data_IF_678879575679
#
_entry.id   IF_678879575679
#
_cell.length_a   1.000
_cell.length_b   1.000
_cell.length_c   1.000
_cell.angle_alpha   90.00
_cell.angle_beta   90.00
_cell.angle_gamma   90.00
#
_symmetry.space_group_name_H-M   'P 1'
#
loop_
_entity.id
_entity.type
_entity.pdbx_description
1 polymer ?
#
# COMPACT_ATOMS: atom_id res chain seq x y z
N UNK A 1 14.00 -0.61 26.52
CA UNK A 1 13.26 -1.18 25.42
C UNK A 1 14.27 -1.26 24.46
N UNK A 2 13.91 -2.45 23.80
CA UNK A 2 14.15 -2.60 21.69
C UNK A 2 13.76 -1.75 20.94
N UNK A 3 14.41 -1.10 19.96
CA UNK A 3 13.96 -0.39 19.47
C UNK A 3 13.26 -1.83 18.05
N UNK A 4 12.13 -1.57 17.44
CA UNK A 4 11.72 -1.76 16.43
C UNK A 4 12.14 -1.86 15.31
N UNK A 5 12.45 -3.64 14.35
CA UNK A 5 13.30 -3.69 13.63
C UNK A 5 11.89 -2.76 12.54
N UNK A 6 13.16 -3.08 11.35
CA UNK A 6 12.31 -2.32 9.91
C UNK A 6 11.09 -2.62 9.67
N UNK A 7 11.26 -4.10 9.19
CA UNK A 7 9.89 -4.51 8.95
C UNK A 7 8.67 -4.84 9.94
N UNK A 8 8.91 -4.77 11.34
CA UNK A 8 7.81 -4.36 12.44
C UNK A 8 6.96 -2.89 12.17
N UNK A 9 8.18 -1.96 11.91
CA UNK A 9 7.85 -0.42 11.34
C UNK A 9 7.15 -0.62 10.19
N UNK A 10 7.59 -1.31 9.28
CA UNK A 10 6.25 -1.24 8.24
C UNK A 10 5.18 -1.58 8.35
N UNK A 11 5.53 -2.67 9.06
CA UNK A 11 3.97 -3.52 9.27
C UNK A 11 2.77 -2.27 9.57
N UNK A 12 3.36 -1.96 11.07
CA UNK A 12 2.42 -0.66 11.81
C UNK A 12 2.50 0.28 10.85
N UNK A 13 2.90 1.07 9.71
CA UNK A 13 2.86 2.22 9.36
C UNK A 13 2.08 1.70 8.42
N UNK A 14 1.79 0.52 7.08
CA UNK A 14 1.14 0.00 6.49
C UNK A 14 -0.49 0.08 7.26
N UNK A 15 -0.77 -0.69 8.31
CA UNK A 15 -1.82 -0.42 8.98
C UNK A 15 -2.53 0.44 9.31
N UNK A 16 -2.19 1.66 10.01
CA UNK A 16 -2.11 2.74 10.01
C UNK A 16 -2.76 3.73 9.01
N UNK A 17 -2.00 3.46 7.94
CA UNK A 17 -2.20 4.17 6.31
C UNK A 17 -3.09 3.77 5.75
N UNK A 18 -3.51 1.89 5.86
CA UNK A 18 -4.75 1.02 5.38
C UNK A 18 -6.31 1.87 6.13
N UNK A 19 -6.27 1.46 7.35
CA UNK A 19 -7.07 1.88 8.43
C UNK A 19 -7.55 3.57 8.14
N UNK A 20 -6.61 4.51 7.75
CA UNK A 20 -6.67 5.68 7.17
C UNK A 20 -7.86 5.73 5.60
N UNK A 21 -7.12 4.90 5.17
CA UNK A 21 -7.78 4.99 3.57
C UNK A 21 -9.24 4.51 3.81
N UNK A 22 -9.27 3.69 4.41
CA UNK A 22 -10.47 2.65 5.11
C UNK A 22 -11.36 4.07 5.61
N UNK A 23 -11.25 4.98 6.43
CA UNK A 23 -12.26 5.47 7.11
C UNK A 23 -11.88 7.04 5.64
N UNK A 24 -11.84 6.71 5.06
CA UNK A 24 -12.09 7.87 3.84
C UNK A 24 -12.46 6.99 2.07
N UNK A 25 -12.83 5.65 3.23
CA UNK A 25 -13.48 5.19 2.15
C UNK A 25 -13.35 4.66 1.08
N UNK A 26 -11.79 4.64 0.93
CA UNK A 26 -10.84 4.08 0.09
C UNK A 26 -11.01 2.43 0.23
N UNK A 27 -11.07 1.70 -1.02
CA UNK A 27 -10.36 0.03 -0.55
C UNK A 27 -9.03 0.21 -1.37
N UNK A 28 -8.86 -0.66 -0.22
CA UNK A 28 -6.83 -1.42 -0.48
C UNK A 28 -6.67 -2.51 -0.68
N UNK A 29 -5.73 -2.71 -1.40
CA UNK A 29 -4.78 -3.94 -1.53
C UNK A 29 -3.33 -3.95 -1.44
N UNK A 30 -3.10 -4.38 -0.15
CA UNK A 30 -0.88 -4.44 -0.12
C UNK A 30 -0.53 -5.33 -1.34
N UNK A 31 0.68 -4.74 -1.62
CA UNK A 31 1.49 -5.50 -2.65
C UNK A 31 0.45 -6.03 -3.81
N UNK A 32 0.22 -4.47 -3.98
CA UNK A 32 -0.71 -4.83 -5.80
C UNK A 32 0.42 -5.07 -6.76
N UNK A 33 0.52 -5.74 -7.92
CA UNK A 33 1.26 -6.12 -8.52
C UNK A 33 1.16 -5.38 -10.02
N UNK A 34 2.28 -4.60 -10.32
CA UNK A 34 1.59 -3.40 -11.72
C UNK A 34 1.68 -4.16 -12.62
N UNK A 35 1.72 -4.17 -14.29
CA UNK A 35 2.06 -4.50 -15.34
C UNK A 35 3.12 -4.76 -15.75
N UNK A 36 3.73 -3.90 -15.20
CA UNK A 36 5.30 -3.75 -15.21
C UNK A 36 6.39 -4.61 -13.72
N UNK A 37 5.51 -5.29 -13.32
CA UNK A 37 5.98 -5.92 -12.71
C UNK A 37 6.72 -6.09 -11.25
N UNK A 38 6.07 -4.62 -11.09
CA UNK A 38 6.56 -3.52 -9.53
C UNK A 38 5.45 -3.69 -8.76
N UNK A 39 5.70 -3.69 -7.53
CA UNK A 39 4.64 -3.73 -6.39
C UNK A 39 4.52 -2.56 -5.72
N UNK A 40 3.03 -1.97 -5.94
CA UNK A 40 3.02 -0.77 -4.50
C UNK A 40 2.80 -1.57 -3.04
N UNK A 41 3.00 -0.91 -2.21
CA UNK A 41 3.20 -1.37 -1.45
C UNK A 41 1.59 -1.63 -0.74
N UNK A 42 1.19 -0.64 -0.58
CA UNK A 42 -0.24 -0.38 -0.60
C UNK A 42 -1.02 0.15 -2.34
N UNK A 43 -2.17 -0.22 -2.99
CA UNK A 43 -2.77 0.29 -3.69
C UNK A 43 -4.25 0.96 -3.19
N UNK A 44 -4.86 1.94 -3.07
CA UNK A 44 -6.06 2.44 -2.83
C UNK A 44 -6.79 2.78 -4.13
N UNK A 45 -8.25 2.46 -3.91
CA UNK A 45 -9.02 2.36 -4.96
C UNK A 45 -10.43 3.43 -4.72
N UNK A 46 -10.46 4.32 -4.71
CA UNK A 46 -11.21 5.49 -4.02
C UNK A 46 -12.86 5.62 -4.69
N UNK A 47 -13.84 6.29 -4.08
CA UNK A 47 -15.16 5.99 -5.15
C UNK A 47 -15.59 6.50 -5.67
N UNK A 48 -14.81 7.78 -6.32
CA UNK A 48 -14.89 8.41 -7.75
C UNK A 48 -13.82 7.54 -8.42
N UNK A 49 -13.11 6.37 -8.09
CA UNK A 49 -12.49 5.66 -9.76
C UNK A 49 -11.07 5.86 -9.48
N UNK A 50 -10.63 6.65 -8.64
CA UNK A 50 -9.13 7.07 -8.84
C UNK A 50 -8.15 5.93 -8.16
N UNK A 51 -7.36 5.81 -8.87
CA UNK A 51 -6.03 4.72 -8.19
C UNK A 51 -4.88 5.53 -7.35
N UNK A 52 -5.02 5.11 -6.04
CA UNK A 52 -3.87 6.29 -5.10
C UNK A 52 -2.74 4.86 -4.82
N UNK A 53 -1.67 4.89 -5.63
CA UNK A 53 -0.13 4.62 -4.58
C UNK A 53 0.70 5.00 -3.51
N UNK A 54 0.30 4.62 -2.40
CA UNK A 54 1.01 4.55 -1.03
C UNK A 54 2.39 3.38 -0.91
N UNK A 55 3.54 4.49 -0.98
CA UNK A 55 4.56 3.87 -0.91
C UNK A 55 5.32 3.94 0.72
N UNK A 56 5.75 2.89 1.16
CA UNK A 56 5.78 2.80 3.14
C UNK A 56 7.21 2.93 3.25
N UNK A 57 7.87 3.83 3.62
CA UNK A 57 9.34 4.06 4.26
C UNK A 57 9.77 4.09 5.39
N UNK A 58 10.08 3.03 6.24
CA UNK A 58 10.63 2.48 7.35
C UNK A 58 11.14 3.22 7.67
N UNK A 59 11.93 4.22 7.24
CA UNK A 59 13.36 4.89 7.50
C UNK A 59 14.23 5.84 6.61
N UNK A 60 15.17 6.96 6.95
CA UNK A 60 15.62 7.54 5.96
C UNK A 60 16.67 6.54 4.74
N UNK A 61 16.91 5.38 4.94
CA UNK A 61 18.05 4.24 4.72
C UNK A 61 16.78 3.96 3.67
N UNK A 62 15.72 3.36 3.80
CA UNK A 62 14.55 2.39 2.56
C UNK A 62 14.69 3.76 1.78
N UNK A 63 14.16 5.11 2.07
CA UNK A 63 13.69 6.04 0.87
C UNK A 63 14.83 6.44 0.13
N UNK A 64 16.30 6.31 0.63
CA UNK A 64 17.28 6.53 0.15
C UNK A 64 17.67 5.24 -0.94
N UNK A 65 16.96 4.10 -0.62
CA UNK A 65 17.64 2.88 -1.63
C UNK A 65 16.72 2.76 -2.68
N UNK A 66 14.98 3.40 -2.49
CA UNK A 66 14.42 3.46 -3.42
C UNK A 66 14.54 4.40 -4.41
N UNK A 67 15.14 4.51 -5.43
CA UNK A 67 15.25 5.25 -6.49
C UNK A 67 14.48 5.32 -7.81
N UNK A 68 13.43 4.68 -7.68
CA UNK A 68 12.55 4.25 -8.50
C UNK A 68 11.13 4.58 -8.31
N UNK A 69 10.56 5.39 -7.58
CA UNK A 69 9.30 5.58 -6.50
C UNK A 69 8.72 6.17 -7.70
N UNK A 70 9.59 7.27 -9.25
CA UNK A 70 8.55 7.62 -9.76
C UNK A 70 8.13 6.86 -10.69
N UNK A 71 8.57 5.91 -10.85
CA UNK A 71 7.87 5.03 -11.44
C UNK A 71 6.62 4.22 -11.59
N UNK A 72 6.43 4.78 -10.28
CA UNK A 72 4.42 4.12 -9.69
C UNK A 72 3.53 5.19 -10.54
N UNK A 73 4.41 6.62 -10.33
CA UNK A 73 3.51 7.66 -11.15
C UNK A 73 2.55 7.37 -11.98
N UNK A 74 3.27 6.17 -13.34
CA UNK A 74 2.49 6.25 -14.41
C UNK A 74 1.18 5.34 -14.15
N UNK A 75 1.10 4.73 -13.12
CA UNK A 75 -0.01 3.47 -12.32
C UNK A 75 -1.24 3.99 -11.49
N UNK A 76 -0.73 5.18 -11.11
CA UNK A 76 -1.78 6.02 -10.37
C UNK A 76 -2.20 7.11 -10.50
N UNK A 77 -2.98 7.83 -10.13
CA UNK A 77 -3.51 9.11 -10.17
C UNK A 77 -3.29 10.19 -9.10
N UNK A 78 -3.16 9.33 -7.83
CA UNK A 78 -1.79 10.08 -7.00
C UNK A 78 -1.07 9.48 -6.13
N UNK A 79 0.40 9.79 -5.60
CA UNK A 79 1.06 8.88 -5.13
C UNK A 79 1.58 9.91 -3.61
N UNK A 80 1.58 8.82 -2.77
CA UNK A 80 1.89 9.25 -1.20
C UNK A 80 3.50 8.75 -1.10
N UNK A 81 3.81 9.23 -0.15
CA UNK A 81 4.81 8.12 0.84
C UNK A 81 4.05 8.02 2.43
N UNK A 82 3.83 7.11 2.99
CA UNK A 82 3.89 6.36 4.02
C UNK A 82 5.15 6.74 5.43
N UNK A 83 5.25 7.19 6.17
CA UNK A 83 6.35 7.08 7.29
C UNK A 83 5.75 7.41 8.18
N UNK A 84 7.22 6.93 9.29
CA UNK A 84 6.62 7.19 10.74
C UNK A 84 7.10 9.33 11.24
N UNK A 85 6.32 8.95 12.43
CA UNK A 85 6.42 10.57 12.83
C UNK A 85 7.84 11.47 12.97
N UNK A 86 9.01 10.66 13.00
CA UNK A 86 9.95 10.90 12.95
C UNK A 86 11.14 10.63 11.85
N UNK A 87 10.45 10.34 10.68
CA UNK A 87 10.79 10.76 9.47
C UNK A 87 11.12 12.00 8.75
N UNK A 88 12.03 12.28 8.16
CA UNK A 88 12.79 13.57 7.94
C UNK A 88 12.12 13.91 7.40
N UNK A 89 11.18 14.60 7.01
CA UNK A 89 10.02 15.18 6.02
C UNK A 89 10.63 16.12 4.77
N UNK A 90 11.72 16.88 4.70
CA UNK A 90 12.54 17.74 3.89
C UNK A 90 12.85 17.04 2.79
N UNK A 91 13.03 15.79 2.93
CA UNK A 91 13.98 15.35 2.13
C UNK A 91 13.12 14.14 0.93
N UNK A 92 11.48 14.30 1.53
CA UNK A 92 10.66 13.98 0.52
C UNK A 92 10.26 14.28 -0.42
N UNK A 93 9.97 14.25 -1.73
CA UNK A 93 9.36 14.99 -3.17
C UNK A 93 8.54 16.04 -2.58
N UNK A 94 8.51 17.45 -2.76
CA UNK A 94 6.97 18.04 -2.76
C UNK A 94 6.35 17.87 -3.59
N UNK A 95 6.11 17.39 -4.78
CA UNK A 95 5.13 16.57 -5.86
C UNK A 95 4.32 15.37 -5.43
N UNK A 96 4.47 14.60 -4.24
CA UNK A 96 4.00 13.85 -4.11
C UNK A 96 3.10 14.07 -2.23
N UNK A 97 2.20 13.21 -2.31
CA UNK A 97 1.32 13.67 -0.51
C UNK A 97 2.11 13.03 0.54
N UNK A 98 2.09 12.97 1.72
CA UNK A 98 2.75 12.91 2.67
C UNK A 98 1.69 12.30 3.76
N UNK A 99 1.56 10.75 4.43
CA UNK A 99 0.93 10.09 5.37
C UNK A 99 1.73 10.33 6.19
N UNK A 100 1.80 10.77 7.91
CA UNK A 100 2.89 10.66 8.67
C UNK A 100 1.85 9.18 9.69
N UNK A 101 2.14 8.15 10.08
CA UNK A 101 1.50 7.30 11.09
C UNK A 101 2.73 7.42 12.23
N UNK A 102 2.23 7.71 13.41
CA UNK A 102 2.96 8.40 14.42
C UNK A 102 3.25 6.44 15.10
N UNK A 103 4.52 5.31 14.47
CA UNK A 103 4.11 4.35 15.47
C UNK A 103 5.03 4.44 16.93
N UNK A 104 3.76 3.25 17.85
CA UNK A 104 4.91 2.79 19.35
C UNK A 104 4.52 1.46 19.41
N UNK A 105 5.45 1.35 20.86
CA UNK A 105 4.49 -0.24 21.34
C UNK A 105 3.58 -0.18 22.15
N UNK A 106 2.85 -1.29 21.33
CA UNK A 106 1.49 -1.61 22.40
C UNK A 106 1.90 -2.21 23.67
N UNK A 107 0.81 -2.12 24.24
CA UNK A 107 0.84 -3.40 25.36
C UNK A 107 1.57 -4.72 25.75
N UNK A 108 1.16 -5.02 24.46
CA UNK A 108 1.93 -6.67 24.65
C UNK A 108 3.50 -6.66 23.94
N UNK A 109 4.02 -5.27 23.69
CA UNK A 109 5.36 -5.22 23.34
C UNK A 109 5.58 -4.79 21.77
N UNK A 110 4.53 -5.05 21.26
CA UNK A 110 4.53 -5.03 19.44
C UNK A 110 4.72 -3.37 19.17
N UNK A 111 5.28 -3.32 17.78
CA UNK A 111 5.36 -2.39 17.30
C UNK A 111 3.42 -2.36 16.85
N UNK A 112 2.83 -1.12 16.78
CA UNK A 112 1.92 -0.86 16.11
C UNK A 112 1.71 0.84 15.94
N UNK A 113 0.64 1.13 14.98
CA UNK A 113 0.15 2.41 14.71
C UNK A 113 -0.98 2.86 15.59
N UNK A 114 -0.42 4.47 16.47
CA UNK A 114 -1.06 4.97 17.35
C UNK A 114 -2.14 6.07 16.82
N UNK A 115 -1.41 6.22 15.68
CA UNK A 115 -2.07 7.46 15.30
C UNK A 115 -1.93 7.39 13.64
N UNK A 116 -2.47 7.98 12.69
CA UNK A 116 -2.31 8.02 11.42
C UNK A 116 -2.96 9.57 10.36
N UNK A 117 -2.56 10.12 9.82
CA UNK A 117 -3.23 11.46 8.93
C UNK A 117 -2.15 12.00 7.99
N UNK A 118 -3.22 12.10 6.61
CA UNK A 118 -2.86 12.85 5.66
C UNK A 118 -2.00 14.25 5.91
N UNK A 119 -0.99 14.29 5.68
CA UNK A 119 -0.57 15.67 6.33
C UNK A 119 -0.24 16.44 4.99
N UNK A 120 0.44 16.29 4.16
CA UNK A 120 0.24 16.85 3.31
C UNK A 120 -0.25 15.91 1.48
N UNK A 121 -1.93 16.77 0.80
CA UNK A 121 -2.47 15.74 0.07
C UNK A 121 -1.76 16.14 -1.24
N UNK A 122 -1.92 14.50 -1.76
CA UNK A 122 -0.79 14.37 -3.29
C UNK A 122 -1.54 15.76 -4.40
N UNK A 123 -0.58 15.81 -5.37
CA UNK A 123 -0.99 16.34 -6.41
C UNK A 123 -1.80 15.39 -6.84
N UNK A 124 -3.31 15.78 -8.13
CA UNK A 124 -3.65 14.58 -8.73
C UNK A 124 -3.07 14.75 -10.35
N UNK A 125 -2.80 13.84 -10.93
CA UNK A 125 -2.51 13.76 -12.21
C UNK A 125 -3.29 12.80 -12.90
N UNK A 126 -4.29 12.69 -14.00
CA UNK A 126 -5.36 11.84 -13.98
C UNK A 126 -4.94 10.55 -14.72
N UNK A 127 -4.99 9.65 -14.87
CA UNK A 127 -4.68 8.21 -15.74
C UNK A 127 -4.87 8.60 -17.09
N UNK A 128 -4.74 7.81 -17.67
CA UNK A 128 -5.35 7.48 -19.39
C UNK A 128 -6.43 6.35 -18.60
N UNK A 129 -7.55 6.75 -19.36
CA UNK A 129 -9.27 6.36 -19.71
C UNK A 129 -8.57 4.76 -19.52
N UNK A 130 -7.92 4.16 -20.71
CA UNK A 130 -7.68 2.89 -20.99
C UNK A 130 -7.06 1.94 -19.67
N UNK A 131 -6.06 2.80 -19.36
CA UNK A 131 -4.81 2.31 -18.29
C UNK A 131 -5.86 2.20 -16.67
N UNK A 132 -6.88 3.43 -16.52
CA UNK A 132 -7.98 2.85 -15.53
C UNK A 132 -8.33 2.53 -15.70
N UNK A 133 -9.51 2.04 -16.34
CA UNK A 133 -9.83 0.45 -16.82
C UNK A 133 -9.19 -0.94 -16.17
N UNK A 134 -8.02 -1.17 -16.84
CA UNK A 134 -6.78 -2.09 -17.05
C UNK A 134 -6.92 -2.53 -15.29
N UNK A 135 -6.14 -1.56 -14.65
CA UNK A 135 -5.84 -1.07 -13.27
C UNK A 135 -7.16 -1.72 -12.15
N UNK A 136 -7.93 -0.99 -12.79
CA UNK A 136 -9.48 -0.90 -11.67
C UNK A 136 -10.02 -3.16 -11.92
N UNK A 137 -10.12 -2.94 -13.22
CA UNK A 137 -10.46 -4.97 -13.62
C UNK A 137 -9.10 -5.40 -12.88
N UNK A 138 -7.98 -5.36 -12.75
CA UNK A 138 -6.76 -6.06 -11.89
C UNK A 138 -6.86 -6.33 -10.35
N UNK A 139 -7.32 -4.37 -9.78
CA UNK A 139 -7.68 -4.29 -8.50
C UNK A 139 -8.78 -5.48 -8.18
N UNK A 140 -9.74 -5.45 -8.79
CA UNK A 140 -11.14 -5.85 -8.35
C UNK A 140 -10.93 -7.91 -8.37
N UNK A 141 -10.11 -8.24 -9.69
CA UNK A 141 -9.90 -9.60 -9.87
C UNK A 141 -8.50 -9.68 -8.79
N UNK A 142 -7.81 -9.35 -8.34
CA UNK A 142 -7.00 -10.26 -7.28
C UNK A 142 -7.67 -9.40 -5.70
N UNK A 143 -8.12 -8.82 -5.63
CA UNK A 143 -9.20 -8.57 -4.50
C UNK A 143 -9.97 -9.93 -4.41
N UNK A 144 -10.77 -9.95 -5.14
CA UNK A 144 -12.06 -11.57 -5.14
C UNK A 144 -10.90 -12.86 -5.24
N UNK A 145 -9.53 -12.44 -5.66
CA UNK A 145 -8.80 -13.86 -5.74
C UNK A 145 -8.03 -14.16 -4.38
N UNK A 146 -8.00 -13.07 -3.31
CA UNK A 146 -7.30 -13.02 -1.80
C UNK A 146 -8.56 -13.22 -1.09
N UNK A 147 -9.76 -12.75 -1.17
CA UNK A 147 -10.71 -13.41 -0.68
C UNK A 147 -11.59 -14.84 -0.82
N UNK A 148 -11.50 -14.87 -2.01
CA UNK A 148 -11.62 -16.79 -2.09
C UNK A 148 -10.71 -17.25 -1.74
N UNK A 149 -9.46 -16.81 -1.68
CA UNK A 149 -8.21 -18.29 -0.88
C UNK A 149 -8.21 -17.88 0.76
N UNK A 150 -9.30 -16.63 1.40
CA UNK A 150 -9.12 -16.61 2.68
C UNK A 150 -10.17 -17.05 2.94
N UNK A 151 -11.33 -17.42 2.13
CA UNK A 151 -12.22 -17.85 2.51
C UNK A 151 -13.05 -19.48 2.40
N UNK A 152 -12.11 -19.77 1.22
CA UNK A 152 -11.81 -21.31 0.87
C UNK A 152 -10.27 -22.01 0.90
N UNK A 153 -9.48 -21.95 1.74
CA UNK A 153 -8.29 -22.69 1.95
C UNK A 153 -8.23 -24.08 1.52
N UNK A 154 -8.87 -24.69 1.69
CA UNK A 154 -9.15 -26.14 1.43
C UNK A 154 -9.40 -26.79 -0.13
N UNK A 155 -10.14 -25.59 -0.80
CA UNK A 155 -10.51 -25.86 -2.01
C UNK A 155 -9.47 -25.88 -3.35
N UNK A 156 -8.30 -25.14 -2.56
CA UNK A 156 -7.22 -24.85 -3.81
C UNK A 156 -6.41 -25.86 -4.00
N UNK A 157 -5.80 -26.67 -3.03
CA UNK A 157 -5.27 -27.66 -2.81
C UNK A 157 -5.69 -29.36 -3.46
N UNK A 158 -7.43 -29.10 -3.28
CA UNK A 158 -8.18 -30.32 -4.20
C UNK A 158 -8.19 -30.01 -5.83
N UNK A 159 -8.19 -28.82 -5.84
CA UNK A 159 -8.60 -28.25 -7.53
C UNK A 159 -7.02 -28.59 -8.21
N UNK A 160 -6.08 -28.48 -7.83
CA UNK A 160 -4.72 -28.38 -8.12
C UNK A 160 -4.18 -30.21 -8.50
N UNK A 161 -4.91 -30.89 -7.51
CA UNK A 161 -4.75 -32.05 -7.81
C UNK A 161 -5.59 -32.63 -8.97
N UNK A 162 -6.92 -32.66 -9.45
CA UNK A 162 -7.88 -32.77 -10.62
C UNK A 162 -7.05 -32.11 -11.36
N UNK A 163 -6.50 -31.15 -11.67
CA UNK A 163 -5.78 -30.70 -12.82
C UNK A 163 -4.58 -31.15 -13.52
N UNK A 164 -4.17 -31.93 -12.50
CA UNK A 164 -2.51 -32.75 -12.59
C UNK A 164 -2.66 -34.31 -13.27
N UNK A 165 -4.25 -34.52 -12.99
CA UNK A 165 -4.28 -36.04 -13.69
C UNK A 165 -4.99 -35.99 -15.00
N UNK A 166 -3.88 -35.53 -15.86
CA UNK A 166 -4.30 -35.50 -17.84
C UNK A 166 -2.94 -36.04 -18.06
#
# INVERSE_FOLDING_TARGET
>A
MLRPSAPQVQSAIRTGASQLCRLHGWAVLHEFTLPDRRRADIMALTPEGRLICIEIKSGLPDFRADHKWQDYLPWCDQMYFAVNHDFPHAVLPENTGLIIAATGSSRAGEETCIDCAIIRPAPTAPLAPARRRRLTLQFALQAAYRLGQMEMPQVEQAVKTALRVD
#
